data_IF_797887300963
#
_entry.id   IF_797887300963
#
_cell.length_a   1.000
_cell.length_b   1.000
_cell.length_c   1.000
_cell.angle_alpha   90.00
_cell.angle_beta   90.00
_cell.angle_gamma   90.00
#
_symmetry.space_group_name_H-M   'P 1'
#
loop_
_entity.id
_entity.type
_entity.pdbx_description
1 polymer ?
#
# COMPACT_ATOMS: atom_id res chain seq x y z
N UNK A 1 -11.00 -8.27 12.62
CA UNK A 1 -11.65 -9.07 13.96
C UNK A 1 -10.75 -8.76 15.29
N UNK A 2 -11.62 -8.65 16.59
CA UNK A 2 -10.91 -8.72 17.74
C UNK A 2 -10.20 -9.73 18.24
N UNK A 3 -8.72 -8.96 18.72
CA UNK A 3 -7.88 -9.95 19.39
C UNK A 3 -8.30 -9.55 20.73
N UNK A 4 -8.50 -10.79 22.10
CA UNK A 4 -8.90 -10.81 23.08
C UNK A 4 -7.71 -11.70 24.19
N UNK A 5 -7.28 -11.22 24.91
CA UNK A 5 -6.56 -11.55 26.05
C UNK A 5 -7.26 -11.89 27.17
N UNK A 6 -7.39 -13.56 27.29
CA UNK A 6 -7.63 -13.91 28.60
C UNK A 6 -7.07 -14.33 29.81
N UNK A 7 -7.20 -14.08 31.28
CA UNK A 7 -6.24 -14.53 32.73
C UNK A 7 -7.50 -14.80 33.42
N UNK A 8 -7.53 -14.18 34.46
CA UNK A 8 -8.80 -14.55 35.60
C UNK A 8 -10.17 -13.54 35.29
N UNK A 9 -10.14 -13.28 34.31
CA UNK A 9 -11.28 -12.56 33.03
C UNK A 9 -10.70 -12.25 32.22
N UNK A 10 -11.40 -11.09 31.19
CA UNK A 10 -10.76 -10.30 30.22
C UNK A 10 -10.21 -9.06 30.47
N UNK A 11 -8.45 -9.30 30.52
CA UNK A 11 -7.72 -8.51 30.59
C UNK A 11 -7.31 -7.25 29.80
N UNK A 12 -7.44 -7.85 28.29
CA UNK A 12 -7.36 -6.99 27.14
C UNK A 12 -7.78 -7.47 26.13
N UNK A 13 -9.13 -6.38 25.59
CA UNK A 13 -9.53 -6.23 24.01
C UNK A 13 -8.95 -4.91 23.22
N UNK A 14 -8.43 -6.12 22.41
CA UNK A 14 -8.09 -5.18 21.29
C UNK A 14 -8.40 -4.67 20.05
N UNK A 15 -8.97 -3.92 19.36
CA UNK A 15 -9.76 -4.34 17.54
C UNK A 15 -11.05 -3.92 17.51
N UNK A 16 -12.00 -5.13 17.14
CA UNK A 16 -13.37 -4.47 17.04
C UNK A 16 -14.58 -5.65 17.29
N UNK A 17 -15.33 -6.13 18.14
CA UNK A 17 -16.44 -6.71 17.79
C UNK A 17 -17.92 -6.37 18.07
N UNK A 18 -18.90 -6.92 16.83
CA UNK A 18 -20.31 -6.42 17.49
C UNK A 18 -20.70 -5.04 16.95
N UNK A 19 -19.76 -4.51 16.24
CA UNK A 19 -20.22 -2.73 16.28
C UNK A 19 -19.06 -1.92 17.19
N UNK A 20 -18.84 -2.45 17.79
CA UNK A 20 -17.45 -1.81 18.93
C UNK A 20 -16.30 -1.71 18.87
N UNK A 21 -15.35 -0.36 18.70
CA UNK A 21 -13.92 -0.65 18.54
C UNK A 21 -13.57 -0.15 20.06
N UNK A 22 -12.93 -1.60 20.44
CA UNK A 22 -11.57 -0.98 21.59
C UNK A 22 -10.35 -0.63 21.21
N UNK A 23 -9.69 0.35 21.66
CA UNK A 23 -8.96 0.81 22.35
C UNK A 23 -8.11 1.46 23.91
N UNK A 24 -6.85 1.32 23.46
CA UNK A 24 -6.34 1.93 24.75
C UNK A 24 -5.56 3.20 24.56
N UNK A 25 -5.67 4.30 25.27
CA UNK A 25 -5.31 5.61 25.77
C UNK A 25 -4.53 5.44 26.58
N UNK A 26 -3.60 6.60 27.00
CA UNK A 26 -2.44 6.89 27.85
C UNK A 26 -2.74 5.87 29.81
N UNK A 27 -4.12 6.70 30.31
CA UNK A 27 -4.67 6.05 31.13
C UNK A 27 -5.88 4.93 30.97
N UNK A 28 -6.30 4.82 30.23
CA UNK A 28 -7.84 4.37 30.13
C UNK A 28 -7.86 3.34 29.16
N UNK A 29 -9.03 2.12 29.56
CA UNK A 29 -9.45 1.42 28.44
C UNK A 29 -10.73 2.48 27.45
N UNK A 30 -10.79 2.43 26.15
CA UNK A 30 -12.04 3.33 25.43
C UNK A 30 -12.44 2.64 24.81
N UNK A 31 -14.12 1.92 24.51
CA UNK A 31 -14.79 1.26 23.70
C UNK A 31 -15.31 2.66 23.36
N UNK A 32 -15.61 2.77 21.98
CA UNK A 32 -16.40 3.54 20.90
C UNK A 32 -17.62 2.67 19.91
N UNK A 33 -18.74 2.62 19.84
CA UNK A 33 -19.48 2.52 18.57
C UNK A 33 -18.66 2.64 17.35
N UNK A 34 -18.82 1.87 16.07
CA UNK A 34 -18.74 2.16 14.84
C UNK A 34 -19.73 3.14 13.87
N UNK A 35 -19.23 4.07 14.27
CA UNK A 35 -20.18 5.53 12.83
C UNK A 35 -19.86 4.57 11.54
N UNK A 36 -21.00 3.64 10.98
CA UNK A 36 -20.81 3.34 9.70
C UNK A 36 -20.51 4.28 8.75
N UNK A 37 -19.88 4.53 8.00
CA UNK A 37 -19.62 5.83 7.30
C UNK A 37 -20.60 5.72 6.03
N UNK A 38 -21.04 6.64 5.31
CA UNK A 38 -21.66 6.98 4.05
C UNK A 38 -21.07 5.99 3.12
N UNK A 39 -21.60 5.46 2.61
CA UNK A 39 -21.17 4.33 1.22
C UNK A 39 -20.41 5.33 0.17
N UNK A 40 -19.41 5.97 0.54
CA UNK A 40 -18.80 6.84 -0.65
C UNK A 40 -18.18 5.69 -1.82
N UNK A 41 -18.97 6.23 -3.13
CA UNK A 41 -18.59 5.19 -4.32
C UNK A 41 -18.03 6.20 -5.03
N UNK A 42 -16.88 7.25 -4.71
CA UNK A 42 -15.88 7.87 -5.58
C UNK A 42 -15.67 6.96 -7.21
N UNK A 43 -15.59 7.69 -8.00
CA UNK A 43 -14.69 7.35 -9.33
C UNK A 43 -13.29 6.87 -9.06
N UNK A 44 -12.35 7.47 -7.88
CA UNK A 44 -11.18 6.53 -7.70
C UNK A 44 -11.35 4.93 -7.02
N UNK A 45 -12.32 4.99 -6.18
CA UNK A 45 -12.46 3.42 -5.35
C UNK A 45 -13.37 2.82 -6.85
N UNK A 46 -13.88 3.25 -7.86
CA UNK A 46 -14.31 2.28 -8.79
C UNK A 46 -13.12 1.59 -9.40
N UNK A 47 -12.26 2.83 -10.14
CA UNK A 47 -10.92 2.43 -10.51
C UNK A 47 -9.96 1.50 -9.84
N UNK A 48 -10.21 1.63 -8.26
CA UNK A 48 -8.90 0.27 -7.84
C UNK A 48 -9.57 -0.86 -7.94
N UNK A 49 -11.03 -0.92 -7.64
CA UNK A 49 -12.39 -2.32 -7.96
C UNK A 49 -11.75 -2.80 -8.84
N UNK A 50 -12.22 -2.13 -10.36
CA UNK A 50 -11.71 -2.42 -11.83
C UNK A 50 -10.31 -3.19 -12.31
N UNK A 51 -9.27 -2.27 -11.16
CA UNK A 51 -7.90 -2.61 -11.05
C UNK A 51 -7.56 -3.96 -10.69
N UNK A 52 -8.11 -4.40 -9.31
CA UNK A 52 -7.96 -5.52 -8.94
C UNK A 52 -8.90 -6.63 -9.21
N UNK A 53 -9.84 -6.43 -9.88
CA UNK A 53 -10.79 -7.42 -11.02
C UNK A 53 -10.33 -8.27 -11.85
N UNK A 54 -9.45 -6.97 -12.75
CA UNK A 54 -8.99 -7.00 -13.89
C UNK A 54 -7.57 -7.55 -13.61
N UNK A 55 -6.58 -7.88 -12.77
CA UNK A 55 -5.29 -8.25 -12.28
C UNK A 55 -5.20 -9.65 -11.60
N UNK A 56 -6.74 -10.18 -11.15
CA UNK A 56 -7.23 -11.30 -10.32
C UNK A 56 -7.74 -12.14 -11.77
N UNK A 57 -8.14 -11.73 -12.61
CA UNK A 57 -8.57 -12.34 -14.20
C UNK A 57 -7.08 -12.77 -14.71
N UNK A 58 -6.49 -11.71 -14.70
CA UNK A 58 -4.71 -11.80 -15.54
C UNK A 58 -4.02 -13.06 -14.94
N UNK A 59 -4.08 -12.66 -13.17
CA UNK A 59 -3.69 -13.51 -12.54
C UNK A 59 -4.06 -15.45 -12.82
N UNK A 60 -5.87 -15.82 -13.31
CA UNK A 60 -6.33 -16.97 -13.12
C UNK A 60 -6.21 -17.34 -14.67
N UNK A 61 -6.29 -16.65 -15.59
CA UNK A 61 -6.56 -17.05 -17.25
C UNK A 61 -5.34 -16.37 -17.80
N UNK A 62 -4.34 -15.97 -17.25
CA UNK A 62 -3.25 -15.49 -18.26
C UNK A 62 -2.24 -15.66 -17.94
N UNK A 63 -1.67 -15.80 -16.64
CA UNK A 63 -0.21 -16.24 -15.98
C UNK A 63 -0.39 -17.69 -16.39
N UNK A 64 0.87 -18.39 -16.38
CA UNK A 64 1.41 -19.64 -16.96
C UNK A 64 1.51 -20.33 -15.19
N UNK A 65 1.20 -21.62 -15.16
CA UNK A 65 1.90 -22.22 -13.77
C UNK A 65 3.17 -21.96 -13.55
N UNK A 66 4.14 -21.52 -14.22
CA UNK A 66 5.97 -21.39 -14.17
C UNK A 66 5.83 -19.35 -13.45
N UNK A 67 4.62 -19.01 -13.76
CA UNK A 67 4.84 -17.47 -13.67
C UNK A 67 4.62 -17.45 -12.35
N UNK A 68 3.20 -18.08 -11.92
CA UNK A 68 2.60 -18.44 -10.67
C UNK A 68 3.19 -18.91 -9.52
N UNK A 69 4.50 -19.76 -9.65
CA UNK A 69 5.61 -20.59 -9.35
C UNK A 69 6.55 -19.33 -8.77
N UNK A 70 7.15 -18.46 -9.70
CA UNK A 70 7.96 -17.90 -9.09
C UNK A 70 7.34 -16.96 -8.55
N UNK A 71 6.14 -16.23 -8.72
CA UNK A 71 5.82 -15.41 -7.35
C UNK A 71 5.31 -15.89 -6.15
N UNK A 72 5.10 -17.51 -6.18
CA UNK A 72 5.13 -17.88 -4.56
C UNK A 72 6.03 -18.15 -4.46
N UNK A 73 7.21 -18.53 -4.63
CA UNK A 73 8.53 -18.45 -4.59
C UNK A 73 9.25 -17.44 -3.56
N UNK A 74 8.95 -16.14 -4.29
CA UNK A 74 9.05 -14.62 -3.75
C UNK A 74 8.38 -14.18 -2.69
N UNK A 75 7.36 -15.13 -2.35
CA UNK A 75 6.45 -14.57 -1.31
C UNK A 75 6.85 -15.53 -0.04
N UNK A 76 7.52 -16.37 -0.23
CA UNK A 76 8.38 -17.60 1.16
C UNK A 76 9.41 -16.79 1.45
N UNK A 77 10.12 -15.86 0.22
CA UNK A 77 11.72 -15.52 0.40
C UNK A 77 11.74 -13.93 1.36
N UNK A 78 10.49 -13.23 1.39
CA UNK A 78 9.98 -12.13 1.68
C UNK A 78 9.36 -11.68 2.74
N UNK A 79 9.94 -11.54 3.45
CA UNK A 79 9.20 -10.69 4.80
C UNK A 79 8.81 -9.72 4.81
N UNK A 80 7.74 -9.49 5.64
CA UNK A 80 6.89 -7.98 5.38
C UNK A 80 6.32 -7.98 7.03
N UNK A 81 7.01 -6.63 7.32
CA UNK A 81 6.75 -6.30 8.71
C UNK A 81 5.31 -5.47 8.84
N UNK A 82 4.77 -6.20 9.86
CA UNK A 82 3.13 -5.84 10.30
C UNK A 82 3.26 -4.45 11.13
N UNK A 83 2.39 -4.34 11.16
CA UNK A 83 1.62 -3.33 12.18
C UNK A 83 2.68 -2.89 13.23
N UNK A 84 2.64 -4.47 14.06
CA UNK A 84 3.84 -4.53 15.70
C UNK A 84 5.02 -5.09 15.49
N UNK A 85 5.48 -4.48 13.71
CA UNK A 85 7.02 -5.06 13.72
C UNK A 85 7.08 -6.74 13.72
N UNK A 86 6.18 -7.38 13.67
CA UNK A 86 6.66 -8.96 13.68
C UNK A 86 6.36 -9.06 12.22
N UNK A 87 7.73 -10.21 11.60
CA UNK A 87 7.74 -10.84 10.35
C UNK A 87 6.71 -11.56 9.80
N UNK A 88 6.11 -10.97 8.72
CA UNK A 88 4.99 -11.77 8.43
C UNK A 88 5.21 -11.98 6.54
N UNK A 89 5.14 -13.46 5.94
CA UNK A 89 4.78 -13.65 4.61
C UNK A 89 4.39 -13.77 4.45
N UNK A 90 3.82 -12.77 2.81
CA UNK A 90 2.96 -12.41 2.16
C UNK A 90 2.39 -13.28 0.76
N UNK A 91 1.42 -14.07 0.64
CA UNK A 91 1.27 -15.03 -0.50
C UNK A 91 1.59 -13.97 -1.77
N UNK A 92 2.38 -15.39 -2.73
CA UNK A 92 2.62 -14.62 -4.26
C UNK A 92 1.41 -13.90 -5.05
N UNK A 93 0.50 -14.43 -4.96
CA UNK A 93 -0.57 -13.42 -5.62
C UNK A 93 -0.97 -12.06 -4.70
N UNK A 94 -0.74 -11.97 -3.18
CA UNK A 94 -0.51 -10.78 -2.53
C UNK A 94 0.58 -9.67 -3.34
N UNK A 95 1.86 -10.51 -3.49
CA UNK A 95 2.94 -9.91 -3.75
C UNK A 95 2.61 -9.26 -5.18
N UNK A 96 1.62 -10.01 -6.01
CA UNK A 96 1.73 -9.63 -7.81
C UNK A 96 0.51 -8.32 -7.68
N UNK A 97 -0.40 -8.57 -6.81
CA UNK A 97 -1.08 -7.47 -6.66
C UNK A 97 -0.73 -6.31 -6.36
N UNK A 98 -0.01 -6.08 -4.79
CA UNK A 98 0.88 -5.52 -4.55
C UNK A 98 2.34 -4.17 -5.51
N UNK A 99 2.21 -4.76 -6.42
CA UNK A 99 3.58 -4.33 -7.41
C UNK A 99 2.70 -4.13 -8.38
N UNK A 100 1.88 -4.84 -9.29
CA UNK A 100 0.64 -4.33 -10.42
C UNK A 100 -0.05 -3.48 -10.43
N UNK A 101 -0.64 -3.43 -9.45
CA UNK A 101 -1.89 -1.79 -9.02
C UNK A 101 -1.42 -0.51 -9.05
N UNK A 102 -0.03 -0.31 -8.42
CA UNK A 102 0.66 0.81 -9.01
C UNK A 102 1.01 0.89 -10.08
N UNK A 103 1.66 0.09 -10.95
CA UNK A 103 1.42 0.26 -12.62
C UNK A 103 0.47 0.97 -13.07
N UNK A 104 -0.65 -0.46 -13.36
CA UNK A 104 -1.76 -0.19 -13.57
C UNK A 104 -2.21 1.52 -13.56
N UNK A 105 -2.05 1.89 -11.91
CA UNK A 105 -2.05 3.40 -11.71
C UNK A 105 -1.62 4.37 -12.17
N UNK A 106 -0.59 4.17 -12.58
CA UNK A 106 0.30 4.97 -13.26
C UNK A 106 0.58 4.90 -15.01
N UNK A 107 -0.71 4.06 -15.08
CA UNK A 107 -0.71 3.87 -16.94
C UNK A 107 0.53 2.54 -17.46
N UNK A 108 0.82 2.09 -16.57
CA UNK A 108 2.48 1.38 -16.96
C UNK A 108 1.87 -0.20 -17.17
N UNK A 109 1.98 -0.86 -18.19
CA UNK A 109 1.56 -2.65 -18.27
C UNK A 109 2.13 -3.31 -16.96
N UNK A 110 1.46 -4.28 -16.74
CA UNK A 110 1.27 -5.18 -15.44
C UNK A 110 3.08 -5.77 -15.99
N UNK A 111 4.03 -6.65 -15.22
CA UNK A 111 4.52 -7.50 -14.77
C UNK A 111 4.16 -9.01 -14.59
N UNK A 112 4.09 -10.01 -15.41
CA UNK A 112 3.25 -11.20 -15.37
C UNK A 112 4.74 -12.17 -14.73
N UNK A 113 6.18 -11.67 -14.89
CA UNK A 113 7.19 -12.21 -14.76
C UNK A 113 7.40 -12.17 -13.31
N UNK A 114 7.55 -13.04 -12.71
CA UNK A 114 8.22 -13.41 -10.85
C UNK A 114 9.55 -12.47 -10.68
N UNK A 115 9.44 -11.72 -9.75
CA UNK A 115 10.97 -11.33 -9.73
C UNK A 115 11.75 -12.27 -9.24
N UNK A 116 13.44 -12.26 -9.92
CA UNK A 116 14.21 -13.21 -10.39
C UNK A 116 15.37 -12.82 -8.51
N UNK A 117 14.82 -11.68 -8.06
CA UNK A 117 15.71 -11.48 -6.78
C UNK A 117 15.02 -11.13 -5.87
N UNK A 118 14.72 -12.37 -4.51
CA UNK A 118 14.42 -12.53 -3.74
C UNK A 118 14.71 -11.99 -2.25
N UNK A 119 14.85 -10.16 -3.03
CA UNK A 119 15.12 -9.47 -1.15
C UNK A 119 14.63 -8.26 -1.80
N UNK A 120 14.09 -7.86 -0.44
CA UNK A 120 13.57 -6.45 -0.50
C UNK A 120 15.03 -5.28 -1.39
N UNK A 121 14.50 -4.85 -2.35
CA UNK A 121 15.47 -3.79 -3.15
C UNK A 121 15.66 -2.73 -2.07
N UNK A 122 16.87 -2.79 -2.15
CA UNK A 122 17.75 -1.59 -1.17
C UNK A 122 16.77 -0.27 -1.84
N UNK A 123 16.51 0.07 -0.53
CA UNK A 123 15.83 2.18 -1.10
C UNK A 123 16.68 2.69 -2.29
N UNK A 124 15.90 2.97 -3.36
CA UNK A 124 16.35 3.62 -4.69
C UNK A 124 17.85 4.95 -3.98
N UNK A 125 18.69 5.12 -3.87
CA UNK A 125 19.47 6.00 -4.13
C UNK A 125 19.56 7.35 -4.56
N UNK A 126 18.37 7.31 -5.81
CA UNK A 126 17.75 8.49 -6.46
C UNK A 126 16.72 9.50 -6.17
N UNK A 127 15.74 8.74 -5.05
CA UNK A 127 15.09 9.15 -4.31
C UNK A 127 14.96 10.19 -2.81
N UNK A 128 16.01 11.07 -3.80
CA UNK A 128 16.00 12.25 -2.59
C UNK A 128 15.34 13.37 -2.85
N UNK A 129 14.89 13.48 -1.10
CA UNK A 129 14.12 14.57 -0.74
C UNK A 129 14.62 15.66 -1.14
N UNK A 130 14.42 16.40 -2.63
CA UNK A 130 14.76 17.77 -2.42
C UNK A 130 14.09 18.38 -1.75
N UNK A 131 14.32 19.10 -0.53
CA UNK A 131 13.76 19.64 0.73
C UNK A 131 14.25 20.85 0.07
N UNK A 132 13.00 22.02 -0.94
CA UNK A 132 13.54 22.96 -1.86
C UNK A 132 13.67 24.20 -0.61
N UNK A 133 14.65 24.34 0.12
CA UNK A 133 15.50 25.46 1.14
C UNK A 133 15.32 26.79 0.32
N UNK A 134 14.13 27.39 0.20
CA UNK A 134 13.28 28.49 -0.32
C UNK A 134 14.68 29.44 -0.11
N UNK A 135 15.82 29.92 -1.34
CA UNK A 135 16.55 30.73 -1.48
C UNK A 135 15.84 31.38 -2.79
N UNK A 136 15.75 33.14 -2.34
CA UNK A 136 15.30 34.04 -2.89
C UNK A 136 15.88 34.17 -4.22
N UNK A 137 15.05 34.71 -5.28
CA UNK A 137 15.23 34.66 -6.10
C UNK A 137 16.57 35.82 -6.72
N UNK A 138 16.88 35.38 -7.51
CA UNK A 138 18.11 36.07 -8.56
C UNK A 138 17.31 35.87 -10.04
N UNK A 139 16.69 36.41 -10.48
CA UNK A 139 16.49 36.53 -12.34
C UNK A 139 17.87 37.32 -12.80
N UNK A 140 18.87 36.57 -13.59
CA UNK A 140 19.40 37.33 -14.31
C UNK A 140 18.75 36.49 -15.96
N UNK A 141 18.61 37.78 -16.81
CA UNK A 141 18.61 37.59 -18.39
C UNK A 141 16.92 37.11 -18.63
N UNK A 142 16.12 37.82 -18.50
CA UNK A 142 14.40 37.79 -19.80
C UNK A 142 14.98 39.19 -20.51
N UNK A 143 15.47 38.95 -21.65
CA UNK A 143 15.54 40.49 -22.32
C UNK A 143 14.25 40.33 -23.04
N UNK A 144 13.14 41.02 -22.51
CA UNK A 144 12.19 40.98 -23.99
C UNK A 144 12.11 42.53 -24.19
N UNK A 145 12.83 42.77 -25.80
CA UNK A 145 12.84 43.76 -26.91
C UNK A 145 11.09 44.20 -26.94
N UNK A 146 11.06 44.82 -26.80
CA UNK A 146 9.58 45.71 -27.35
C UNK A 146 9.47 47.29 -26.97
N UNK A 147 9.87 48.11 -27.96
CA UNK A 147 9.22 49.56 -27.97
C UNK A 147 9.22 50.24 -29.77
N UNK A 148 8.05 49.38 -29.76
CA UNK A 148 7.45 50.02 -31.45
C UNK A 148 7.47 51.73 -31.09
N UNK A 149 7.45 52.41 -31.66
CA UNK A 149 7.69 53.88 -32.34
C UNK A 149 8.00 54.55 -31.02
#
# INVERSE_FOLDING_TARGET
MALVEYGGGIVRVSGSIAGNTFSKSQGFHNIRSKTKPVDKNTARQQLIRATFTYLANRWAQTLTDQQRLDWADYGKNVTLKNRIDEDQHVSGFHHYMRSNVPRIQSGIAPVDNGPAINLIPASDPKRTVRTASHLLLKFEHMQIDFDFL
#
